data_IF_826939222585
#
_entry.id   IF_826939222585
#
_cell.length_a   1.000
_cell.length_b   1.000
_cell.length_c   1.000
_cell.angle_alpha   90.00
_cell.angle_beta   90.00
_cell.angle_gamma   90.00
#
_symmetry.space_group_name_H-M   'P 1'
#
loop_
_entity.id
_entity.type
_entity.pdbx_description
1 polymer ?
#
# COMPACT_ATOMS: atom_id res chain seq x y z
N UNK A 1 35.14 24.60 -20.40
CA UNK A 1 36.74 23.90 -21.01
C UNK A 1 37.74 24.67 -19.80
N UNK A 2 38.42 24.28 -18.85
CA UNK A 2 38.87 24.28 -17.90
C UNK A 2 40.39 23.40 -17.33
N UNK A 3 41.54 24.64 -17.78
CA UNK A 3 42.50 23.56 -17.74
C UNK A 3 43.57 23.14 -16.84
N UNK A 4 44.09 22.07 -16.30
CA UNK A 4 44.30 21.40 -15.32
C UNK A 4 45.90 21.95 -15.38
N UNK A 5 46.74 22.24 -14.24
CA UNK A 5 47.73 22.15 -14.30
C UNK A 5 48.65 21.39 -12.66
N UNK A 6 48.97 20.33 -12.65
CA UNK A 6 49.28 19.65 -11.58
C UNK A 6 50.64 20.07 -11.42
N UNK A 7 51.27 19.98 -10.13
CA UNK A 7 52.64 20.47 -9.48
C UNK A 7 52.51 19.09 -8.51
N UNK A 8 53.41 18.31 -8.75
CA UNK A 8 54.24 17.30 -7.71
C UNK A 8 55.47 17.90 -7.46
N UNK A 9 55.78 18.00 -6.24
CA UNK A 9 56.60 17.76 -5.36
C UNK A 9 57.03 16.72 -3.61
N UNK A 10 58.02 16.14 -3.88
CA UNK A 10 58.13 14.67 -2.54
C UNK A 10 59.33 15.81 -2.11
N UNK A 11 58.84 15.22 -0.47
CA UNK A 11 59.77 14.43 0.43
C UNK A 11 60.75 16.46 0.95
N UNK A 12 60.80 16.67 2.12
CA UNK A 12 61.94 15.61 3.28
C UNK A 12 61.91 16.16 4.34
N UNK A 13 61.73 14.86 6.15
CA UNK A 13 61.89 15.71 7.49
C UNK A 13 62.44 16.36 8.13
N UNK A 14 61.32 16.52 9.12
CA UNK A 14 61.94 17.49 10.22
C UNK A 14 60.93 18.01 11.17
N UNK A 15 61.06 17.10 12.83
CA UNK A 15 60.45 17.19 14.05
C UNK A 15 60.17 18.57 14.21
N UNK A 16 58.83 19.33 14.45
CA UNK A 16 58.98 20.53 15.87
C UNK A 16 57.83 20.99 16.06
N UNK A 17 56.65 20.19 17.37
CA UNK A 17 55.71 20.26 17.81
C UNK A 17 55.27 21.87 17.83
N UNK A 18 54.17 22.65 17.38
CA UNK A 18 53.44 23.55 17.72
C UNK A 18 52.56 23.16 17.66
N UNK A 19 51.08 23.03 18.08
CA UNK A 19 49.42 23.07 18.49
C UNK A 19 48.90 24.51 18.14
N UNK A 20 47.65 24.63 17.75
CA UNK A 20 46.70 25.53 17.31
C UNK A 20 46.86 26.27 16.11
N UNK A 21 45.76 25.84 15.18
CA UNK A 21 44.43 25.79 15.35
C UNK A 21 43.77 25.54 14.13
N UNK A 22 42.90 23.86 14.17
CA UNK A 22 42.23 24.29 13.15
C UNK A 22 40.89 24.68 13.45
N UNK A 23 41.01 25.83 12.39
CA UNK A 23 39.48 26.24 11.87
C UNK A 23 38.72 25.45 11.35
N UNK A 24 38.39 24.27 12.27
CA UNK A 24 37.14 23.97 11.34
C UNK A 24 35.49 24.86 11.05
N UNK A 25 35.67 25.15 10.08
CA UNK A 25 35.07 26.06 9.38
C UNK A 25 33.61 25.33 9.30
N UNK A 26 32.97 25.42 10.66
CA UNK A 26 31.49 24.59 10.22
C UNK A 26 31.10 24.89 8.91
N UNK A 27 30.54 23.79 8.46
CA UNK A 27 29.63 23.69 7.69
C UNK A 27 28.05 24.01 8.27
N UNK A 28 27.24 24.72 8.05
CA UNK A 28 26.24 24.22 7.86
C UNK A 28 25.86 23.90 6.70
N UNK A 29 25.57 22.48 6.43
CA UNK A 29 25.05 22.28 5.30
C UNK A 29 23.69 22.16 6.07
N UNK A 30 22.80 23.29 5.73
CA UNK A 30 21.51 23.53 6.10
C UNK A 30 20.71 22.20 5.07
N UNK A 31 20.10 21.13 5.33
CA UNK A 31 19.51 20.04 4.96
C UNK A 31 18.24 20.59 5.23
N UNK A 32 17.15 21.42 4.88
CA UNK A 32 16.50 21.62 5.22
C UNK A 32 15.71 20.55 5.01
N UNK A 33 14.95 20.24 5.89
CA UNK A 33 14.01 19.35 5.64
C UNK A 33 12.96 20.00 5.77
N UNK A 34 12.06 20.11 4.17
CA UNK A 34 11.27 20.51 4.10
C UNK A 34 9.98 19.48 4.43
N UNK A 35 9.64 19.38 6.06
CA UNK A 35 8.52 18.56 6.39
C UNK A 35 6.99 19.41 5.58
N UNK A 36 6.18 18.55 5.17
CA UNK A 36 4.75 19.52 4.73
C UNK A 36 4.56 20.59 5.12
N UNK A 37 4.40 21.29 4.50
CA UNK A 37 4.44 22.93 5.71
C UNK A 37 2.69 22.69 5.78
N UNK A 38 2.47 23.37 6.97
CA UNK A 38 1.01 23.36 7.57
C UNK A 38 -0.16 23.82 6.41
N UNK A 39 0.80 24.63 5.60
CA UNK A 39 -0.36 24.97 4.24
C UNK A 39 -0.24 24.09 3.27
N UNK A 40 0.68 23.18 3.35
CA UNK A 40 0.76 22.05 2.30
C UNK A 40 -0.52 20.66 2.86
N UNK A 41 -0.70 20.55 4.42
CA UNK A 41 -1.67 20.38 5.14
C UNK A 41 -3.34 20.37 4.71
N UNK A 42 -3.20 21.70 4.68
CA UNK A 42 -4.79 22.27 4.29
C UNK A 42 -4.82 21.83 2.52
N UNK A 43 -3.62 21.90 1.77
CA UNK A 43 -4.45 22.25 0.17
C UNK A 43 -4.58 20.45 0.76
N UNK A 44 -4.17 19.63 0.87
CA UNK A 44 -4.24 18.35 0.85
C UNK A 44 -5.55 17.68 1.25
N UNK A 45 -5.93 18.20 2.74
CA UNK A 45 -7.45 18.33 3.33
C UNK A 45 -8.56 18.64 2.12
N UNK A 46 -8.40 19.71 1.71
CA UNK A 46 -9.36 20.42 0.29
C UNK A 46 -9.14 19.67 -0.78
N UNK A 47 -8.10 18.90 -1.37
CA UNK A 47 -8.02 17.82 -2.45
C UNK A 47 -9.07 16.63 -1.86
N UNK A 48 -8.86 16.40 -0.83
CA UNK A 48 -9.32 14.66 -0.21
C UNK A 48 -11.07 15.43 -0.84
N UNK A 49 -11.43 16.42 0.21
CA UNK A 49 -12.85 16.85 -0.08
C UNK A 49 -13.09 16.78 -1.58
N UNK A 50 -12.37 17.47 -2.67
CA UNK A 50 -13.11 17.51 -3.98
C UNK A 50 -12.99 16.08 -4.54
N UNK A 51 -11.83 14.94 -4.26
CA UNK A 51 -12.04 13.90 -4.33
C UNK A 51 -13.06 13.00 -4.00
N UNK A 52 -13.71 13.15 -2.83
CA UNK A 52 -14.84 12.56 -2.29
C UNK A 52 -16.20 13.77 -2.83
N UNK A 53 -16.51 14.95 -3.31
CA UNK A 53 -16.99 15.21 -4.14
C UNK A 53 -17.43 14.64 -5.62
N UNK A 54 -16.69 13.60 -6.14
CA UNK A 54 -15.93 13.54 -7.40
C UNK A 54 -15.50 14.28 -8.34
N UNK A 55 -15.22 15.35 -8.07
CA UNK A 55 -14.12 16.27 -8.46
C UNK A 55 -12.83 16.08 -8.69
N UNK A 56 -12.31 14.77 -9.54
CA UNK A 56 -11.15 14.56 -9.47
C UNK A 56 -10.22 14.83 -9.93
N UNK A 57 -10.27 15.88 -11.09
CA UNK A 57 -9.28 16.74 -12.12
C UNK A 57 -9.08 17.78 -10.98
N UNK A 58 -10.12 18.03 -10.33
CA UNK A 58 -9.39 19.38 -9.53
C UNK A 58 -9.06 19.20 -7.94
N UNK A 59 -9.02 17.86 -7.53
CA UNK A 59 -8.56 17.29 -6.69
C UNK A 59 -6.78 17.28 -6.90
N UNK A 60 -6.85 16.75 -8.32
CA UNK A 60 -5.03 16.28 -8.97
C UNK A 60 -4.28 17.49 -9.22
N UNK A 61 -5.10 18.61 -9.68
CA UNK A 61 -4.40 19.76 -9.79
C UNK A 61 -4.23 20.30 -8.76
N UNK A 62 -4.15 20.20 -7.47
CA UNK A 62 -3.50 20.69 -6.03
C UNK A 62 -2.85 19.50 -5.64
N UNK A 63 -2.70 18.27 -5.82
CA UNK A 63 -2.18 17.07 -5.38
C UNK A 63 -0.61 16.83 -6.26
N UNK A 64 -0.94 17.43 -7.43
CA UNK A 64 0.46 17.34 -8.63
C UNK A 64 1.38 17.92 -8.43
N UNK A 65 1.06 19.16 -7.76
CA UNK A 65 2.27 20.28 -7.44
C UNK A 65 2.80 19.81 -6.30
N UNK A 66 1.99 19.42 -5.00
CA UNK A 66 2.10 19.05 -3.94
C UNK A 66 3.31 17.70 -3.98
N UNK A 67 2.89 16.72 -4.85
CA UNK A 67 3.63 15.33 -5.11
C UNK A 67 5.00 15.74 -5.71
N UNK A 68 5.36 16.59 -6.24
CA UNK A 68 6.50 17.18 -6.78
C UNK A 68 7.79 17.65 -6.16
N UNK A 69 6.90 18.88 -5.14
CA UNK A 69 7.80 19.19 -4.19
C UNK A 69 8.17 18.81 -2.88
N UNK A 70 7.51 17.64 -2.41
CA UNK A 70 8.41 16.88 -1.52
C UNK A 70 9.32 15.96 -1.68
N UNK A 71 10.11 16.45 -0.91
CA UNK A 71 11.64 15.69 -0.90
C UNK A 71 11.08 14.15 -0.01
N UNK A 72 10.13 13.88 0.89
CA UNK A 72 9.65 12.54 1.69
C UNK A 72 7.97 13.02 0.86
N UNK A 73 7.89 11.52 -0.04
CA UNK A 73 7.10 11.45 -0.43
C UNK A 73 5.50 11.10 0.78
N UNK A 74 4.77 11.66 0.75
CA UNK A 74 3.20 11.51 1.76
C UNK A 74 2.23 10.27 1.19
N UNK A 75 2.31 9.67 1.69
CA UNK A 75 1.92 8.29 1.22
C UNK A 75 0.33 8.75 1.25
N UNK A 76 -0.30 9.66 1.76
CA UNK A 76 -1.79 9.88 1.51
C UNK A 76 -1.94 11.15 0.31
N UNK A 77 -1.18 11.70 0.08
CA UNK A 77 -1.00 11.99 -1.63
C UNK A 77 -0.58 11.19 -2.07
N UNK A 78 0.25 10.17 -2.72
CA UNK A 78 0.22 9.17 -3.32
C UNK A 78 -1.19 8.57 -3.09
N UNK A 79 -1.83 7.94 -2.42
CA UNK A 79 -3.37 7.25 -2.28
C UNK A 79 -4.21 8.03 -3.07
N UNK A 80 -4.22 9.50 -2.68
CA UNK A 80 -5.28 10.22 -3.49
C UNK A 80 -5.43 10.51 -4.65
N UNK A 81 -3.75 10.73 -5.01
CA UNK A 81 -3.54 10.62 -6.57
C UNK A 81 -4.00 9.31 -7.53
N UNK A 82 -3.68 8.27 -6.49
CA UNK A 82 -4.43 6.83 -7.10
C UNK A 82 -5.64 6.06 -7.34
N UNK A 83 -6.12 7.04 -6.21
CA UNK A 83 -8.03 7.02 -6.16
C UNK A 83 -8.42 7.98 -7.62
N UNK A 84 -7.71 9.13 -7.69
CA UNK A 84 -8.47 10.11 -8.48
C UNK A 84 -8.05 9.26 -10.06
N UNK A 85 -7.22 9.07 -10.12
CA UNK A 85 -6.34 8.10 -11.59
C UNK A 85 -7.18 7.19 -11.65
N UNK A 86 -7.89 6.40 -10.59
CA UNK A 86 -8.52 5.33 -10.61
C UNK A 86 -10.02 5.16 -11.58
N UNK A 87 -10.70 6.74 -10.70
CA UNK A 87 -12.10 7.10 -11.03
C UNK A 87 -12.04 7.92 -12.25
N UNK A 88 -10.93 8.50 -12.47
CA UNK A 88 -10.60 8.62 -13.52
C UNK A 88 -10.23 7.89 -14.94
N UNK A 89 -10.63 6.59 -14.85
CA UNK A 89 -9.84 5.51 -15.36
C UNK A 89 -8.24 5.50 -16.25
N UNK A 90 -7.90 6.10 -15.53
CA UNK A 90 -6.62 6.22 -16.33
C UNK A 90 -5.57 5.51 -15.10
N UNK A 91 -5.93 4.31 -15.09
CA UNK A 91 -5.14 2.46 -14.66
C UNK A 91 -3.66 2.54 -14.25
N UNK A 92 -3.13 3.37 -15.65
CA UNK A 92 -1.80 3.13 -15.48
C UNK A 92 -1.41 4.27 -14.50
N UNK A 93 -1.81 5.26 -14.59
CA UNK A 93 -0.68 6.09 -13.28
C UNK A 93 -1.65 5.92 -11.67
N UNK A 94 -2.88 4.98 -11.91
CA UNK A 94 -3.30 4.51 -10.63
C UNK A 94 -2.31 3.77 -10.22
N UNK A 95 -2.28 2.74 -10.90
CA UNK A 95 -1.36 1.16 -10.60
C UNK A 95 0.03 2.39 -10.39
N UNK A 96 0.55 3.15 -11.06
CA UNK A 96 2.14 3.76 -10.20
C UNK A 96 1.98 4.05 -8.95
N UNK A 97 1.04 5.13 -8.29
CA UNK A 97 0.80 5.47 -7.49
C UNK A 97 0.24 4.47 -6.18
N UNK A 98 -0.67 3.50 -6.26
CA UNK A 98 -1.06 2.88 -5.25
C UNK A 98 0.02 1.72 -5.31
N UNK A 99 0.63 1.20 -6.24
CA UNK A 99 2.31 0.18 -5.96
C UNK A 99 3.66 1.13 -5.15
N UNK A 100 3.60 2.57 -5.39
CA UNK A 100 4.17 3.32 -4.34
C UNK A 100 3.55 3.30 -3.06
N UNK A 101 2.61 3.40 -2.62
CA UNK A 101 2.25 3.11 -1.47
C UNK A 101 2.31 1.81 -0.68
N UNK A 102 2.61 0.92 -1.81
CA UNK A 102 2.16 -0.81 -1.13
C UNK A 102 3.43 -1.14 -0.75
N UNK A 103 4.40 -0.40 -1.50
CA UNK A 103 5.86 -0.56 -1.38
C UNK A 103 6.83 0.27 -0.35
N UNK A 104 5.91 1.34 0.71
CA UNK A 104 6.33 1.86 1.74
C UNK A 104 6.97 0.79 2.88
N UNK A 105 7.91 1.08 3.17
CA UNK A 105 8.62 -0.36 4.21
C UNK A 105 8.07 -0.12 5.96
N UNK A 106 7.00 0.78 6.03
CA UNK A 106 6.34 0.77 7.32
C UNK A 106 4.76 0.37 6.87
N UNK A 107 4.21 -0.04 6.03
CA UNK A 107 3.05 -0.27 5.60
C UNK A 107 2.43 -1.42 6.64
N UNK A 108 1.51 -1.27 6.94
CA UNK A 108 0.87 -1.85 8.48
C UNK A 108 -0.07 -3.17 7.51
N UNK A 109 -0.50 -3.06 6.16
CA UNK A 109 -0.69 -3.54 5.00
C UNK A 109 -2.07 -3.12 4.74
N UNK A 110 -2.41 -2.47 4.63
CA UNK A 110 -3.49 -0.97 4.74
C UNK A 110 -3.11 -1.34 3.29
N UNK A 111 -1.99 -0.78 2.45
CA UNK A 111 -1.81 -0.29 1.29
C UNK A 111 -1.21 -1.50 0.38
N UNK A 112 -0.64 -2.47 0.59
CA UNK A 112 -0.69 -3.62 0.28
C UNK A 112 -2.24 -4.45 -0.04
N UNK A 113 -3.32 -4.25 0.78
CA UNK A 113 -4.90 -4.35 0.76
C UNK A 113 -5.36 -3.53 -0.60
N UNK A 114 -5.32 -2.37 -0.37
CA UNK A 114 -5.61 -1.26 -1.58
C UNK A 114 -5.14 -1.73 -2.80
N UNK A 115 -3.66 -1.52 -3.29
CA UNK A 115 -3.15 -2.16 -4.56
C UNK A 115 -3.47 -3.77 -4.79
N UNK A 116 -4.17 -4.43 -3.59
CA UNK A 116 -3.89 -5.58 -4.41
C UNK A 116 -5.83 -5.54 -4.79
N UNK A 117 -6.66 -5.14 -3.89
CA UNK A 117 -7.83 -4.74 -4.48
C UNK A 117 -7.66 -3.95 -6.28
N UNK A 118 -7.24 -3.06 -6.13
CA UNK A 118 -7.18 -2.27 -7.80
C UNK A 118 -6.54 -3.24 -8.68
N UNK A 119 -5.44 -4.25 -8.38
CA UNK A 119 -4.94 -5.03 -9.53
C UNK A 119 -6.04 -5.97 -9.84
N UNK A 120 -6.81 -6.65 -8.88
CA UNK A 120 -8.24 -7.55 -9.06
C UNK A 120 -8.96 -6.39 -9.92
N UNK A 121 -9.20 -5.67 -9.96
CA UNK A 121 -10.84 -5.03 -10.27
C UNK A 121 -10.58 -3.97 -11.04
N UNK A 122 -9.45 -3.34 -11.60
CA UNK A 122 -9.42 -2.12 -12.35
C UNK A 122 -7.52 -2.14 -13.20
N UNK A 123 -6.88 -2.98 -13.17
CA UNK A 123 -5.54 -2.73 -13.39
C UNK A 123 -5.56 -3.50 -15.09
N UNK A 124 -5.01 -2.16 -15.76
CA UNK A 124 -4.87 -2.73 -17.40
C UNK A 124 -3.66 -3.91 -17.66
N UNK A 125 -3.48 -4.80 -16.64
CA UNK A 125 -2.70 -6.26 -16.66
C UNK A 125 -3.25 -6.99 -17.83
N UNK A 126 -3.02 -8.23 -17.82
CA UNK A 126 -3.65 -9.62 -18.32
C UNK A 126 -4.16 -10.59 -16.96
N UNK A 127 -5.44 -10.88 -17.49
CA UNK A 127 -6.24 -11.54 -16.39
C UNK A 127 -5.39 -12.47 -15.63
N UNK A 128 -4.32 -13.33 -16.07
CA UNK A 128 -3.44 -14.00 -15.06
C UNK A 128 -2.84 -13.45 -14.05
N UNK A 129 -2.19 -12.17 -14.68
CA UNK A 129 -0.86 -11.58 -14.43
C UNK A 129 -1.65 -10.15 -13.03
N UNK A 130 -3.05 -10.16 -13.30
CA UNK A 130 -3.58 -9.24 -12.67
C UNK A 130 -3.68 -9.82 -11.49
N UNK A 131 -4.52 -11.35 -11.37
CA UNK A 131 -4.77 -12.25 -10.35
C UNK A 131 -3.54 -11.92 -9.61
N UNK A 132 -2.85 -13.05 -10.58
CA UNK A 132 -0.99 -13.25 -9.59
C UNK A 132 -0.85 -12.22 -8.88
N UNK A 133 -0.61 -11.45 -9.00
CA UNK A 133 -0.19 -10.00 -8.59
C UNK A 133 -0.78 -9.43 -6.99
N UNK A 134 -2.24 -9.54 -7.45
CA UNK A 134 -3.25 -9.25 -6.84
C UNK A 134 -3.72 -9.66 -5.37
N UNK A 135 -3.50 -11.28 -5.81
CA UNK A 135 -3.50 -12.48 -4.52
C UNK A 135 -2.43 -12.33 -3.86
N UNK A 136 -1.00 -12.50 -4.41
CA UNK A 136 0.20 -11.98 -3.76
C UNK A 136 0.21 -11.33 -3.14
N UNK A 137 -0.47 -9.63 -2.98
CA UNK A 137 -0.25 -8.64 -2.58
C UNK A 137 -1.24 -9.18 -1.08
N UNK A 138 -2.20 -9.28 -1.57
CA UNK A 138 -3.56 -9.57 -0.31
C UNK A 138 -3.16 -10.61 0.11
N UNK A 139 -2.13 -11.58 -0.13
CA UNK A 139 -1.39 -12.82 1.14
C UNK A 139 -0.29 -11.99 1.79
N UNK A 140 0.77 -10.98 1.67
CA UNK A 140 1.39 -10.77 2.11
C UNK A 140 0.49 -9.86 3.00
N UNK A 141 -0.33 -8.92 2.64
CA UNK A 141 -1.41 -7.84 3.90
C UNK A 141 -1.48 -9.09 4.92
N UNK A 142 -2.23 -10.02 4.63
CA UNK A 142 -2.95 -11.09 5.18
C UNK A 142 -2.18 -11.86 6.47
N UNK A 143 -1.27 -12.30 5.84
CA UNK A 143 -0.20 -13.25 6.69
C UNK A 143 1.11 -12.65 7.34
N UNK A 144 1.68 -11.49 5.92
CA UNK A 144 2.93 -11.51 7.07
C UNK A 144 1.88 -9.85 7.90
N UNK A 145 1.62 -9.10 7.59
CA UNK A 145 1.01 -7.92 8.37
C UNK A 145 0.12 -8.04 9.21
N UNK A 146 -0.97 -9.33 8.85
CA UNK A 146 -1.99 -9.70 10.06
C UNK A 146 -3.20 -9.02 9.14
N UNK A 147 -2.77 -7.93 8.48
CA UNK A 147 -4.47 -7.16 8.15
C UNK A 147 -5.66 -7.98 7.87
N UNK A 148 -6.86 -7.99 8.83
CA UNK A 148 -8.05 -8.14 8.95
C UNK A 148 -8.48 -7.88 7.57
N UNK A 149 -8.65 -6.73 7.24
CA UNK A 149 -9.44 -6.66 6.00
C UNK A 149 -8.81 -8.07 4.50
N UNK A 150 -7.37 -7.93 4.16
CA UNK A 150 -6.91 -8.73 3.49
C UNK A 150 -6.96 -9.93 3.76
N UNK A 151 -7.36 -10.41 4.92
CA UNK A 151 -8.08 -11.82 4.98
C UNK A 151 -9.84 -12.21 4.81
N UNK A 152 -10.24 -10.97 5.80
CA UNK A 152 -11.37 -10.63 4.99
C UNK A 152 -11.89 -11.02 3.14
N UNK A 153 -10.93 -10.12 2.31
CA UNK A 153 -10.86 -10.40 0.91
C UNK A 153 -10.50 -11.62 0.45
N UNK A 154 -9.65 -11.84 0.61
CA UNK A 154 -9.09 -13.41 0.50
C UNK A 154 -10.02 -14.45 1.00
N UNK A 155 -10.72 -14.52 2.19
CA UNK A 155 -11.88 -15.21 2.41
C UNK A 155 -12.76 -15.68 1.22
N UNK A 156 -13.49 -13.99 1.59
CA UNK A 156 -14.28 -13.65 0.15
C UNK A 156 -14.34 -14.38 -1.31
N UNK A 157 -12.69 -14.34 -1.57
CA UNK A 157 -12.70 -14.83 -3.46
C UNK A 157 -12.75 -15.96 -3.22
N UNK A 158 -11.87 -16.44 -2.34
CA UNK A 158 -11.64 -17.93 -2.59
C UNK A 158 -13.09 -18.76 -1.78
N UNK A 159 -13.88 -18.68 -1.09
CA UNK A 159 -15.26 -19.19 -1.01
C UNK A 159 -16.35 -19.22 -1.99
N UNK A 160 -16.30 -17.61 -2.96
CA UNK A 160 -17.32 -17.89 -3.97
C UNK A 160 -16.45 -17.83 -5.48
N UNK A 161 -15.36 -18.12 -5.72
CA UNK A 161 -14.59 -17.96 -6.84
C UNK A 161 -14.38 -16.49 -7.72
N UNK A 162 -14.14 -15.64 -7.11
CA UNK A 162 -14.15 -14.34 -7.48
C UNK A 162 -12.94 -13.93 -8.07
N UNK A 163 -12.96 -13.05 -9.14
CA UNK A 163 -11.99 -13.05 -10.26
C UNK A 163 -11.04 -13.70 -11.52
N UNK A 164 -11.99 -14.64 -11.08
CA UNK A 164 -11.54 -15.75 -11.69
C UNK A 164 -10.84 -16.90 -11.24
N UNK A 165 -10.66 -16.94 -10.22
CA UNK A 165 -10.18 -17.86 -8.86
C UNK A 165 -10.92 -18.84 -8.33
N UNK A 166 -10.27 -20.07 -8.97
CA UNK A 166 -10.92 -21.07 -8.52
C UNK A 166 -11.93 -20.98 -7.27
N UNK A 167 -12.97 -21.48 -7.21
CA UNK A 167 -13.54 -21.60 -5.62
C UNK A 167 -12.18 -22.49 -4.61
N UNK A 168 -12.17 -22.03 -3.60
CA UNK A 168 -11.39 -23.11 -2.34
C UNK A 168 -12.33 -23.07 -1.41
N UNK A 169 -13.31 -23.61 -1.05
CA UNK A 169 -13.72 -23.92 0.57
C UNK A 169 -13.04 -23.21 1.56
N UNK A 170 -12.09 -24.68 1.52
CA UNK A 170 -11.15 -24.87 2.33
C UNK A 170 -10.24 -23.60 2.84
N UNK A 171 -9.98 -22.71 2.20
CA UNK A 171 -9.24 -21.79 2.10
C UNK A 171 -9.84 -20.58 2.76
N UNK A 172 -10.68 -20.69 1.70
CA UNK A 172 -11.74 -19.66 2.23
C UNK A 172 -12.19 -19.40 3.40
N UNK A 173 -12.75 -20.51 4.34
CA UNK A 173 -12.93 -20.92 5.52
C UNK A 173 -11.91 -20.62 5.89
N UNK A 174 -10.64 -20.90 6.14
CA UNK A 174 -9.47 -20.21 7.08
C UNK A 174 -9.32 -19.18 6.81
N UNK A 175 -9.34 -18.23 5.98
CA UNK A 175 -9.51 -16.65 5.85
C UNK A 175 -10.13 -15.79 6.47
N UNK A 176 -11.52 -16.20 6.53
CA UNK A 176 -12.69 -16.10 7.14
C UNK A 176 -13.02 -16.27 8.57
N UNK A 177 -12.48 -16.98 9.00
CA UNK A 177 -11.94 -17.21 10.33
C UNK A 177 -11.46 -16.20 11.15
N UNK A 178 -10.40 -16.33 10.44
CA UNK A 178 -8.92 -15.26 10.78
C UNK A 178 -9.77 -13.85 11.05
N UNK A 179 -10.52 -13.81 10.11
CA UNK A 179 -11.48 -12.17 9.99
C UNK A 179 -12.04 -11.92 10.97
N UNK A 180 -13.32 -13.17 10.91
CA UNK A 180 -13.57 -13.64 11.93
C UNK A 180 -13.23 -12.72 13.51
N UNK A 181 -12.07 -14.00 13.70
CA UNK A 181 -11.08 -13.33 14.87
C UNK A 181 -10.33 -11.64 15.13
N UNK A 182 -10.43 -11.39 13.89
CA UNK A 182 -9.42 -10.12 14.00
C UNK A 182 -10.63 -8.87 14.06
N UNK A 183 -11.67 -8.75 14.15
CA UNK A 183 -12.83 -7.81 14.51
C UNK A 183 -14.37 -8.02 13.20
N UNK A 184 -14.08 -8.81 11.78
CA UNK A 184 -14.60 -8.97 10.74
C UNK A 184 -15.58 -9.48 11.20
N UNK A 185 -16.46 -10.36 12.36
CA UNK A 185 -17.64 -11.10 13.17
C UNK A 185 -18.67 -11.44 11.82
N UNK A 186 -19.62 -10.56 11.74
CA UNK A 186 -20.66 -10.13 11.25
C UNK A 186 -20.66 -10.59 9.91
N UNK A 187 -19.31 -10.09 9.29
CA UNK A 187 -19.15 -9.83 7.58
C UNK A 187 -18.42 -10.82 7.17
N UNK A 188 -17.71 -11.51 8.19
CA UNK A 188 -17.13 -13.14 7.96
C UNK A 188 -18.09 -14.48 7.69
N UNK A 189 -18.81 -14.60 9.05
CA UNK A 189 -19.91 -15.43 9.03
C UNK A 189 -20.95 -15.22 7.97
N UNK A 190 -21.47 -13.90 7.92
CA UNK A 190 -22.32 -14.39 6.43
C UNK A 190 -21.86 -14.74 5.35
N UNK A 191 -21.07 -14.15 4.98
CA UNK A 191 -19.88 -15.02 3.81
C UNK A 191 -19.93 -16.61 3.70
N UNK A 192 -19.27 -17.14 4.83
CA UNK A 192 -19.52 -18.41 5.14
C UNK A 192 -20.56 -19.23 5.03
N UNK A 193 -21.65 -18.61 6.00
CA UNK A 193 -22.95 -19.20 6.14
C UNK A 193 -23.68 -19.29 4.97
N UNK A 194 -23.63 -18.51 3.99
CA UNK A 194 -24.59 -18.27 3.09
C UNK A 194 -24.03 -19.60 1.95
N UNK A 195 -22.71 -19.94 1.94
CA UNK A 195 -22.10 -20.91 0.92
C UNK A 195 -21.81 -22.00 1.37
N UNK A 196 -22.17 -22.36 3.22
CA UNK A 196 -22.50 -23.48 4.32
C UNK A 196 -23.72 -24.10 3.42
N UNK A 197 -24.68 -22.79 3.48
CA UNK A 197 -26.08 -23.35 2.88
C UNK A 197 -26.34 -23.82 1.64
N UNK A 198 -25.59 -23.30 0.69
CA UNK A 198 -25.12 -24.09 -0.54
C UNK A 198 -24.98 -25.19 -0.72
N UNK A 199 -23.30 -25.25 0.23
CA UNK A 199 -23.14 -26.78 0.31
C UNK A 199 -23.94 -28.13 0.63
N UNK A 200 -24.72 -27.31 1.70
CA UNK A 200 -25.66 -28.60 1.98
C UNK A 200 -26.54 -29.27 1.34
N UNK A 201 -27.32 -27.57 0.85
CA UNK A 201 -28.54 -28.20 -0.37
C UNK A 201 -27.73 -29.10 -1.14
N UNK A 202 -26.54 -29.02 -1.78
CA UNK A 202 -25.57 -29.78 -2.59
C UNK A 202 -25.35 -31.16 -1.93
N UNK A 203 -25.15 -31.43 -0.67
CA UNK A 203 -24.78 -31.96 0.04
C UNK A 203 -23.25 -32.45 0.11
N UNK A 204 -22.72 -31.65 -0.31
CA UNK A 204 -21.18 -31.36 -0.33
C UNK A 204 -20.94 -31.06 1.29
N UNK A 205 -22.17 -30.56 2.17
CA UNK A 205 -21.40 -30.38 3.36
C UNK A 205 -23.04 -31.07 4.19
N UNK A 206 -22.63 -31.86 5.49
CA UNK A 206 -23.74 -32.48 6.24
C UNK A 206 -24.70 -31.52 7.10
N UNK A 207 -24.45 -30.25 7.20
CA UNK A 207 -25.05 -29.14 8.02
C UNK A 207 -23.95 -27.96 8.08
N UNK A 208 -25.17 -26.58 8.08
CA UNK A 208 -23.91 -25.55 8.44
C UNK A 208 -24.02 -25.72 10.03
N UNK A 209 -22.62 -25.45 10.40
CA UNK A 209 -22.13 -25.15 12.04
C UNK A 209 -23.21 -23.91 12.12
N UNK A 210 -23.00 -23.91 13.63
CA UNK A 210 -23.09 -23.14 14.49
C UNK A 210 -21.88 -21.64 14.49
N UNK A 211 -22.35 -20.32 14.57
CA UNK A 211 -21.41 -19.67 14.68
C UNK A 211 -20.35 -19.55 15.75
N UNK A 212 -20.35 -19.71 16.66
CA UNK A 212 -19.21 -19.79 17.64
C UNK A 212 -18.84 -21.29 17.90
N UNK A 213 -19.35 -22.34 16.93
CA UNK A 213 -19.04 -23.73 16.85
C UNK A 213 -17.12 -23.45 15.35
N UNK A 214 -17.68 -22.95 14.86
CA UNK A 214 -17.31 -22.42 13.43
C UNK A 214 -16.26 -21.58 13.78
N UNK A 215 -16.38 -20.33 14.60
CA UNK A 215 -15.21 -19.64 14.87
C UNK A 215 -14.03 -20.04 15.67
N UNK A 216 -14.50 -21.04 16.04
CA UNK A 216 -13.45 -21.63 17.41
C UNK A 216 -12.71 -22.96 16.85
N UNK A 217 -13.12 -23.38 15.56
CA UNK A 217 -12.65 -24.98 14.91
C UNK A 217 -11.31 -24.60 14.01
#
# INVERSE_FOLDING_TARGET
MIIFKIKRKNNKNGDKSVDLTSEKQNEPSLEFIFTVTDFDKEQIIKAKSYAKLSKYSEALSILEPISKQSITIDYDVLYWMGFCYEYLKNYELADHYYKSCADYILDDGYWETVYGKFLLEHSNLSNEERIEKGINRLTSAANKKRYVSAMYILGKIYINGLYDVKPDFIKGDLYLKRAYNGGEKERAWAIYEKKAKELVSSGQLSKVPLEHIWANS
#
